data_IF_993474018608
#
_entry.id   IF_993474018608
#
_cell.length_a   1.000
_cell.length_b   1.000
_cell.length_c   1.000
_cell.angle_alpha   90.00
_cell.angle_beta   90.00
_cell.angle_gamma   90.00
#
_symmetry.space_group_name_H-M   'P 1'
#
loop_
_entity.id
_entity.type
_entity.pdbx_description
1 polymer ?
#
# COMPACT_ATOMS: atom_id res chain seq x y z
N UNK A 1 5.50 -23.10 -5.58
CA UNK A 1 4.10 -22.23 -4.78
C UNK A 1 4.05 -21.27 -4.49
N UNK A 2 4.52 -20.04 -5.50
CA UNK A 2 3.89 -18.91 -4.47
C UNK A 2 3.32 -17.99 -4.84
N UNK A 3 2.22 -17.86 -4.10
CA UNK A 3 1.13 -18.04 -4.05
C UNK A 3 0.14 -16.02 -3.37
N UNK A 4 1.59 -15.74 -3.77
CA UNK A 4 0.68 -13.85 -3.62
C UNK A 4 1.44 -13.21 -5.30
N UNK A 5 0.54 -13.59 -6.17
CA UNK A 5 0.27 -12.88 -7.21
C UNK A 5 -0.13 -11.04 -7.39
N UNK A 6 0.63 -10.56 -6.29
CA UNK A 6 0.06 -9.45 -6.48
C UNK A 6 0.06 -8.34 -7.35
N UNK A 7 -0.87 -7.55 -8.08
CA UNK A 7 -0.52 -6.67 -9.05
C UNK A 7 -1.03 -5.18 -9.39
N UNK A 8 -0.92 -4.55 -10.01
CA UNK A 8 -0.88 -3.14 -10.00
C UNK A 8 -2.38 -2.82 -10.00
N UNK A 9 -2.80 -2.13 -8.77
CA UNK A 9 -4.62 -2.28 -8.62
C UNK A 9 -4.92 -2.93 -7.35
N UNK A 10 -4.60 -3.94 -7.02
CA UNK A 10 -4.68 -4.26 -5.62
C UNK A 10 -4.32 -3.69 -4.55
N UNK A 11 -5.53 -4.01 -3.83
CA UNK A 11 -5.59 -3.37 -2.09
C UNK A 11 -4.97 -4.19 -1.05
N UNK A 12 -4.02 -3.61 -0.30
CA UNK A 12 -3.54 -4.36 0.75
C UNK A 12 -4.04 -3.69 1.66
N UNK A 13 -4.24 -4.23 2.82
CA UNK A 13 -4.22 -3.89 4.43
C UNK A 13 -3.78 -4.36 5.51
N UNK A 14 -2.94 -3.06 6.28
CA UNK A 14 -1.97 -3.35 7.52
C UNK A 14 -2.90 -3.64 8.27
N UNK A 15 -2.78 -5.10 9.00
CA UNK A 15 -3.80 -5.01 10.42
C UNK A 15 -2.55 -4.60 11.62
N UNK A 16 -1.45 -4.51 11.37
CA UNK A 16 -0.59 -4.15 12.44
C UNK A 16 0.60 -3.60 12.16
N UNK A 17 1.30 -3.00 13.17
CA UNK A 17 2.75 -2.21 12.79
C UNK A 17 1.98 -0.22 12.73
N UNK A 18 3.35 0.11 12.31
CA UNK A 18 3.26 1.76 12.28
C UNK A 18 2.29 2.43 11.22
N UNK A 19 1.95 1.84 10.36
CA UNK A 19 0.72 1.89 9.78
C UNK A 19 -0.11 1.24 9.79
N UNK A 20 -0.88 0.52 10.48
CA UNK A 20 -1.88 -0.21 10.97
C UNK A 20 -3.18 0.24 10.71
N UNK A 21 -4.22 -0.49 10.24
CA UNK A 21 -5.46 -0.19 9.84
C UNK A 21 -5.47 0.92 8.29
N UNK A 22 -4.36 0.51 8.05
CA UNK A 22 -4.39 1.55 6.45
C UNK A 22 -4.49 0.78 5.05
N UNK A 23 -5.15 1.11 4.31
CA UNK A 23 -5.60 0.40 3.06
C UNK A 23 -4.59 1.34 2.34
N UNK A 24 -4.33 0.28 0.85
CA UNK A 24 -3.00 1.13 0.42
C UNK A 24 -3.23 0.10 -0.75
N UNK A 25 -2.92 0.92 -2.04
CA UNK A 25 -2.86 0.28 -3.76
C UNK A 25 -1.67 -0.15 -3.72
N UNK A 26 -1.63 -0.96 -4.32
CA UNK A 26 -0.68 -1.67 -5.40
C UNK A 26 -0.29 -1.33 -6.31
N UNK A 27 1.35 -0.45 -6.54
CA UNK A 27 0.79 0.63 -7.90
C UNK A 27 2.51 -0.58 -8.48
N UNK A 28 3.25 -1.22 -8.32
CA UNK A 28 4.17 -1.32 -8.62
C UNK A 28 4.51 -3.12 -7.90
N UNK A 29 5.12 -4.26 -8.22
CA UNK A 29 5.62 -5.61 -8.10
C UNK A 29 7.18 -5.68 -8.10
N UNK A 30 8.08 -5.97 -7.64
CA UNK A 30 9.50 -6.37 -7.65
C UNK A 30 9.41 -7.47 -7.02
N UNK A 31 9.45 -8.89 -7.89
CA UNK A 31 9.59 -10.32 -7.22
C UNK A 31 10.46 -10.68 -6.94
N UNK A 32 11.74 -9.85 -7.65
CA UNK A 32 12.67 -10.26 -7.13
C UNK A 32 13.82 -9.93 -6.03
N UNK A 33 13.33 -8.54 -5.39
CA UNK A 33 13.34 -7.80 -4.13
C UNK A 33 12.30 -8.19 -3.53
N UNK A 34 11.50 -9.07 -3.17
CA UNK A 34 9.99 -9.48 -2.85
C UNK A 34 9.51 -7.90 -2.41
N UNK A 35 9.39 -6.86 -2.98
CA UNK A 35 9.01 -5.50 -2.45
C UNK A 35 7.62 -5.37 -3.52
N UNK A 36 6.39 -4.22 -2.59
CA UNK A 36 5.53 -3.23 -3.10
C UNK A 36 5.92 -2.67 -2.74
N UNK A 37 5.81 -1.34 -4.02
CA UNK A 37 5.46 0.18 -3.89
C UNK A 37 4.11 0.53 -3.70
N UNK A 38 3.44 1.02 -2.91
CA UNK A 38 2.18 0.83 -2.15
C UNK A 38 1.82 2.96 -2.16
N UNK A 39 0.51 3.41 -2.26
CA UNK A 39 -0.14 4.37 -1.98
C UNK A 39 -1.39 4.44 -1.42
N UNK A 40 -1.50 5.40 -0.29
CA UNK A 40 -2.56 5.64 0.61
C UNK A 40 -3.01 7.45 0.24
N UNK A 41 -4.53 7.87 0.52
CA UNK A 41 -4.68 9.13 0.70
C UNK A 41 -4.86 9.20 2.37
N UNK A 42 -4.06 9.73 3.22
CA UNK A 42 -4.80 10.58 4.58
C UNK A 42 -5.85 10.97 4.41
N UNK A 43 -7.25 10.22 4.24
CA UNK A 43 -8.51 10.72 3.84
C UNK A 43 -8.79 12.00 4.25
N UNK A 44 -9.63 12.94 3.50
CA UNK A 44 -10.29 14.25 3.33
C UNK A 44 -9.63 15.21 2.44
N UNK A 45 -10.27 15.35 1.38
CA UNK A 45 -9.65 16.73 0.24
C UNK A 45 -10.19 17.35 0.83
N UNK A 46 -9.21 18.06 1.46
CA UNK A 46 -9.90 19.63 2.13
C UNK A 46 -9.87 21.01 0.94
N UNK A 47 -10.26 21.53 0.74
CA UNK A 47 -10.61 22.70 -0.12
C UNK A 47 -9.97 24.27 0.54
N UNK A 48 -8.73 24.43 0.11
CA UNK A 48 -8.55 25.87 0.22
C UNK A 48 -8.59 26.67 -1.07
N UNK A 49 -9.93 27.46 -0.63
CA UNK A 49 -10.20 28.50 -1.56
C UNK A 49 -10.89 27.94 -3.02
N UNK A 50 -10.31 27.83 -3.87
CA UNK A 50 -10.84 27.21 -4.97
C UNK A 50 -10.12 25.76 -5.54
N UNK A 51 -9.13 25.66 -4.61
CA UNK A 51 -8.14 24.12 -4.85
C UNK A 51 -8.73 23.12 -3.73
N UNK A 52 -8.30 21.89 -4.31
CA UNK A 52 -8.45 20.76 -3.69
C UNK A 52 -6.82 20.15 -3.88
N UNK A 53 -6.63 19.83 -2.16
CA UNK A 53 -5.65 19.50 -1.90
C UNK A 53 -5.91 17.74 -0.67
N UNK A 54 -4.78 16.84 -1.09
CA UNK A 54 -4.83 15.39 -0.73
C UNK A 54 -3.44 15.46 -0.19
N UNK A 55 -3.27 14.86 0.62
CA UNK A 55 -2.11 14.10 1.41
C UNK A 55 -1.93 12.95 1.11
N UNK A 56 -1.20 12.28 -0.31
CA UNK A 56 -0.84 11.07 -0.60
C UNK A 56 0.85 10.99 -0.14
N UNK A 57 0.69 9.34 0.45
CA UNK A 57 1.90 8.65 0.75
C UNK A 57 2.13 7.62 -0.31
N UNK A 58 3.43 7.36 -0.33
CA UNK A 58 3.58 6.26 -0.97
C UNK A 58 5.47 5.63 -0.66
N UNK A 59 5.19 4.67 -0.61
CA UNK A 59 6.40 3.55 0.47
C UNK A 59 6.34 1.96 -0.61
N UNK A 60 7.48 1.48 -0.21
CA UNK A 60 7.71 0.27 -0.37
C UNK A 60 7.75 -0.36 0.68
N UNK A 61 7.27 -1.60 0.70
CA UNK A 61 7.29 -2.18 1.68
C UNK A 61 8.07 -4.05 0.91
N UNK A 62 8.76 -4.63 2.19
CA UNK A 62 9.16 -5.89 1.45
C UNK A 62 7.84 -6.42 2.06
N UNK A 63 7.46 -7.88 1.31
CA UNK A 63 6.65 -8.68 1.84
C UNK A 63 7.49 -10.57 1.52
N UNK A 64 7.11 -10.87 3.12
CA UNK A 64 7.20 -12.18 3.18
C UNK A 64 6.50 -13.17 3.39
N UNK A 65 6.37 -14.20 2.85
CA UNK A 65 5.14 -14.78 2.85
C UNK A 65 5.35 -15.89 4.10
N UNK A 66 5.02 -16.35 5.38
CA UNK A 66 5.14 -17.29 6.48
C UNK A 66 4.31 -17.91 6.18
N UNK A 67 5.06 -19.26 6.39
CA UNK A 67 3.99 -20.78 6.82
C UNK A 67 3.86 -21.02 8.06
N UNK A 68 2.25 -21.03 8.71
CA UNK A 68 2.67 -21.33 9.75
C UNK A 68 1.70 -22.64 9.98
N UNK A 69 2.27 -23.87 11.07
CA UNK A 69 2.29 -25.07 10.98
C UNK A 69 1.27 -25.12 12.29
#
# INVERSE_FOLDING_TARGET
MGFTEYGPGDVVYFPEGPFSAVCAVVRAVDPRREELRIDFGEDLVHREGNVLRERRHTFTVQFDEVELV
#
